data_IF_199198776295
#
_entry.id   IF_199198776295
#
_cell.length_a   1.000
_cell.length_b   1.000
_cell.length_c   1.000
_cell.angle_alpha   90.00
_cell.angle_beta   90.00
_cell.angle_gamma   90.00
#
_symmetry.space_group_name_H-M   'P 1'
#
loop_
_entity.id
_entity.type
_entity.pdbx_description
1 polymer ?
#
# COMPACT_ATOMS: atom_id res chain seq x y z
N UNK A 1 -0.02 14.30 10.24
CA UNK A 1 -0.62 12.90 10.89
C UNK A 1 0.17 11.72 10.42
N UNK A 2 0.72 11.54 9.49
CA UNK A 2 1.28 10.32 9.13
C UNK A 2 2.76 10.44 9.95
N UNK A 3 3.66 11.46 10.38
CA UNK A 3 5.19 11.37 10.84
C UNK A 3 4.59 11.04 12.38
N UNK A 4 3.39 11.52 13.00
CA UNK A 4 3.21 10.84 14.38
C UNK A 4 2.37 9.50 14.43
N UNK A 5 2.08 9.25 13.36
CA UNK A 5 1.43 7.52 13.41
C UNK A 5 2.67 6.75 13.18
N UNK A 6 3.68 6.85 12.81
CA UNK A 6 5.50 6.13 12.21
C UNK A 6 5.57 6.20 13.80
N UNK A 7 5.68 7.47 14.10
CA UNK A 7 6.67 7.67 15.52
C UNK A 7 5.97 6.58 16.80
N UNK A 8 4.58 6.90 16.65
CA UNK A 8 3.99 6.18 17.80
C UNK A 8 3.97 4.76 17.60
N UNK A 9 4.10 3.91 15.99
CA UNK A 9 4.05 2.47 16.12
C UNK A 9 5.69 2.27 16.04
N UNK A 10 6.57 3.54 15.75
CA UNK A 10 7.73 2.94 16.31
C UNK A 10 8.52 2.79 17.95
N UNK A 11 7.25 3.57 18.39
CA UNK A 11 7.67 3.20 19.93
C UNK A 11 7.14 2.06 20.51
N UNK A 12 5.51 1.96 20.06
CA UNK A 12 5.08 0.16 20.18
C UNK A 12 5.56 -0.84 19.60
N UNK A 13 6.45 -0.83 18.79
CA UNK A 13 6.47 -2.23 18.05
C UNK A 13 8.55 -1.95 17.81
N UNK A 14 9.09 -1.15 18.18
CA UNK A 14 10.61 -0.18 18.09
C UNK A 14 10.87 -0.90 16.77
N UNK A 15 12.13 -0.52 16.61
CA UNK A 15 12.78 -0.33 14.82
C UNK A 15 12.55 -1.27 14.25
N UNK A 16 11.95 -1.39 12.96
CA UNK A 16 12.16 -2.62 11.66
C UNK A 16 12.70 -3.51 11.84
N UNK A 17 14.24 -3.15 11.96
CA UNK A 17 15.36 -3.91 11.64
C UNK A 17 15.14 -4.76 12.48
N UNK A 18 14.88 -4.56 13.72
CA UNK A 18 15.05 -5.54 14.62
C UNK A 18 13.64 -6.85 14.85
N UNK A 19 13.12 -6.42 13.63
CA UNK A 19 11.57 -7.28 13.29
C UNK A 19 11.84 -8.85 13.67
N UNK A 20 12.34 -9.48 14.42
CA UNK A 20 12.55 -10.95 14.18
C UNK A 20 11.79 -12.22 14.51
N UNK A 21 11.50 -13.24 13.65
CA UNK A 21 10.50 -14.26 13.71
C UNK A 21 9.16 -13.52 13.51
N UNK A 22 7.76 -13.90 13.67
CA UNK A 22 6.62 -13.43 13.69
C UNK A 22 6.49 -12.11 13.24
N UNK A 23 7.45 -11.02 13.76
CA UNK A 23 7.29 -9.56 13.31
C UNK A 23 7.76 -9.36 12.09
N UNK A 24 8.42 -10.70 11.93
CA UNK A 24 9.18 -10.22 9.82
C UNK A 24 7.51 -10.47 9.19
N UNK A 25 6.28 -10.71 9.17
CA UNK A 25 5.51 -10.84 8.28
C UNK A 25 4.75 -10.09 8.70
N UNK A 26 4.78 -9.28 9.53
CA UNK A 26 4.00 -7.80 10.24
C UNK A 26 5.01 -6.95 8.91
N UNK A 27 5.88 -6.72 9.33
CA UNK A 27 6.75 -5.86 8.22
C UNK A 27 6.15 -5.62 6.32
N UNK A 28 6.15 -7.51 6.26
CA UNK A 28 5.43 -7.57 4.65
C UNK A 28 4.41 -7.63 4.20
N UNK A 29 3.36 -7.57 5.47
CA UNK A 29 2.05 -6.92 5.42
C UNK A 29 1.36 -5.52 5.45
N UNK A 30 2.50 -4.90 6.02
CA UNK A 30 2.95 -2.94 6.22
C UNK A 30 3.00 -2.51 4.92
N UNK A 31 4.23 -3.73 4.61
CA UNK A 31 4.52 -3.06 2.62
C UNK A 31 3.32 -3.21 1.85
N UNK A 32 2.79 -4.19 1.79
CA UNK A 32 2.07 -4.91 1.22
C UNK A 32 0.87 -3.96 1.28
N UNK A 33 0.00 -3.78 2.63
CA UNK A 33 -1.10 -3.25 2.59
C UNK A 33 -0.82 -1.64 2.13
N UNK A 34 0.55 -0.89 2.06
CA UNK A 34 0.68 0.45 1.82
C UNK A 34 0.69 0.60 0.20
N UNK A 35 1.29 -0.53 -0.24
CA UNK A 35 1.20 -0.95 -2.08
C UNK A 35 -0.40 -0.79 -2.21
N UNK A 36 -1.27 -1.56 -1.44
CA UNK A 36 -2.66 -1.89 -2.07
C UNK A 36 -3.20 -0.50 -1.99
N UNK A 37 -3.06 0.15 -0.40
CA UNK A 37 -3.55 1.65 -0.56
C UNK A 37 -3.62 2.25 -1.56
N UNK A 38 -1.95 2.73 -2.21
CA UNK A 38 -1.33 3.45 -3.29
C UNK A 38 -2.47 2.89 -4.85
N UNK A 39 -2.28 1.53 -4.75
CA UNK A 39 -2.43 1.33 -6.10
C UNK A 39 -4.42 1.18 -5.77
N UNK A 40 -5.12 0.76 -4.98
CA UNK A 40 -6.18 1.18 -5.14
C UNK A 40 -6.71 2.64 -5.39
N UNK A 41 -6.04 3.79 -4.25
CA UNK A 41 -5.90 4.79 -4.30
C UNK A 41 -5.92 5.77 -5.73
N UNK A 42 -5.03 5.24 -6.67
CA UNK A 42 -4.56 5.49 -8.02
C UNK A 42 -6.04 4.99 -8.56
N UNK A 43 -6.30 3.80 -8.70
CA UNK A 43 -7.39 2.98 -9.44
C UNK A 43 -8.63 3.80 -9.37
N UNK A 44 -9.12 4.43 -8.07
CA UNK A 44 -10.56 4.84 -7.45
C UNK A 44 -10.42 6.64 -8.47
N UNK A 45 -9.17 7.00 -8.12
CA UNK A 45 -8.85 8.12 -8.57
C UNK A 45 -8.71 8.12 -9.98
N UNK A 46 -8.29 7.22 -10.74
CA UNK A 46 -7.77 7.27 -12.16
C UNK A 46 -8.84 5.81 -13.08
N UNK A 47 -10.20 5.90 -12.05
CA UNK A 47 -10.86 4.97 -12.67
C UNK A 47 -11.23 5.17 -13.66
N UNK A 48 -11.05 4.99 -15.18
CA UNK A 48 -11.73 4.94 -16.03
C UNK A 48 -12.36 3.45 -16.91
N UNK A 49 -13.35 2.91 -16.61
CA UNK A 49 -14.59 2.16 -17.19
C UNK A 49 -14.24 1.74 -18.94
N UNK A 50 -13.87 3.21 -19.44
CA UNK A 50 -14.17 3.40 -21.06
C UNK A 50 -12.87 3.18 -21.67
N UNK A 51 -11.48 3.14 -21.29
CA UNK A 51 -10.15 2.48 -21.72
C UNK A 51 -9.70 1.38 -22.14
N UNK A 52 -10.68 0.63 -21.49
CA UNK A 52 -10.42 -1.08 -21.26
C UNK A 52 -10.86 -1.48 -22.49
N UNK A 53 -12.41 -0.92 -23.53
CA UNK A 53 -13.07 -1.24 -24.39
C UNK A 53 -12.89 -0.41 -25.40
N UNK A 54 -12.00 0.47 -25.65
CA UNK A 54 -11.69 1.47 -27.06
C UNK A 54 -11.30 1.56 -28.16
N UNK A 55 -10.26 0.60 -28.12
CA UNK A 55 -8.96 0.53 -28.79
C UNK A 55 -9.57 -1.32 -29.60
N UNK A 56 -10.46 -1.76 -29.49
CA UNK A 56 -10.93 -3.20 -30.15
C UNK A 56 -11.55 -3.01 -31.43
N UNK A 57 -12.23 -1.75 -31.70
CA UNK A 57 -13.34 -1.29 -32.61
C UNK A 57 -12.71 -0.11 -33.38
N UNK A 58 -11.74 -0.48 -34.50
CA UNK A 58 -11.36 0.65 -35.74
C UNK A 58 -10.34 -0.35 -36.44
N UNK A 59 -10.84 -1.58 -36.72
CA UNK A 59 -10.45 -2.14 -38.00
C UNK A 59 -11.31 -2.47 -38.70
#
# INVERSE_FOLDING_TARGET
MAAGIACAAWLAFGPPQDWEGPMRYVRFALGLASTGAITGGARLIFWDPQGDGGAAVAE
#
